data_IF_311431426787
#
_entry.id   IF_311431426787
#
_cell.length_a   1.000
_cell.length_b   1.000
_cell.length_c   1.000
_cell.angle_alpha   90.00
_cell.angle_beta   90.00
_cell.angle_gamma   90.00
#
_symmetry.space_group_name_H-M   'P 1'
#
loop_
_entity.id
_entity.type
_entity.pdbx_description
1 polymer ?
#
# COMPACT_ATOMS: atom_id res chain seq x y z
N UNK A 1 53.05 -75.91 -22.32
CA UNK A 1 52.12 -75.05 -22.83
C UNK A 1 52.98 -74.04 -23.14
N UNK A 2 53.81 -73.12 -23.86
CA UNK A 2 53.93 -73.00 -25.02
C UNK A 2 53.18 -71.32 -25.19
N UNK A 3 53.23 -70.28 -25.53
CA UNK A 3 54.80 -69.86 -26.07
C UNK A 3 54.41 -68.19 -26.28
N UNK A 4 55.70 -68.08 -26.17
CA UNK A 4 55.69 -66.34 -27.70
C UNK A 4 55.45 -64.77 -27.22
N UNK A 5 55.61 -63.71 -27.35
CA UNK A 5 57.84 -63.50 -27.77
C UNK A 5 57.79 -62.41 -27.40
N UNK A 6 59.01 -61.60 -27.35
CA UNK A 6 59.37 -60.71 -27.39
C UNK A 6 60.26 -59.82 -28.19
N UNK A 7 60.05 -58.15 -28.61
CA UNK A 7 61.26 -57.49 -29.09
C UNK A 7 60.37 -57.12 -30.86
N UNK A 8 60.95 -55.97 -30.52
CA UNK A 8 61.97 -54.88 -30.49
C UNK A 8 61.76 -53.40 -31.62
N UNK A 9 62.52 -52.35 -31.61
CA UNK A 9 62.70 -51.14 -32.34
C UNK A 9 61.72 -50.29 -32.70
N UNK A 10 61.96 -48.31 -32.55
CA UNK A 10 63.23 -48.39 -32.53
C UNK A 10 63.21 -46.75 -32.58
N UNK A 11 63.78 -45.91 -31.81
CA UNK A 11 64.10 -43.95 -32.12
C UNK A 11 63.29 -43.30 -33.63
N UNK A 12 62.84 -42.07 -33.38
CA UNK A 12 63.83 -41.11 -32.97
C UNK A 12 62.96 -39.80 -33.53
N UNK A 13 62.92 -38.68 -32.37
CA UNK A 13 62.96 -37.34 -32.85
C UNK A 13 61.90 -36.81 -33.99
N UNK A 14 61.39 -35.81 -33.62
CA UNK A 14 60.75 -34.71 -34.55
C UNK A 14 59.86 -33.81 -33.62
N UNK A 15 59.95 -32.25 -33.27
CA UNK A 15 58.88 -31.12 -32.73
C UNK A 15 58.51 -30.66 -34.13
N UNK A 16 57.55 -29.76 -34.36
CA UNK A 16 56.93 -29.12 -33.60
C UNK A 16 55.31 -29.64 -33.66
N UNK A 17 54.16 -28.60 -32.44
CA UNK A 17 53.29 -27.52 -33.04
C UNK A 17 52.34 -27.43 -32.08
N UNK A 18 52.25 -26.34 -31.86
CA UNK A 18 51.10 -25.32 -31.04
C UNK A 18 50.00 -25.83 -30.96
N UNK A 19 49.41 -25.42 -29.44
CA UNK A 19 47.56 -25.00 -28.98
C UNK A 19 47.23 -25.58 -28.13
N UNK A 20 46.72 -24.99 -27.02
CA UNK A 20 46.54 -23.58 -26.59
C UNK A 20 45.90 -23.52 -25.22
N UNK A 21 46.29 -22.83 -24.65
CA UNK A 21 45.62 -22.01 -23.27
C UNK A 21 43.98 -21.90 -23.52
N UNK A 22 43.44 -23.36 -22.74
CA UNK A 22 41.94 -23.10 -22.10
C UNK A 22 42.03 -23.43 -20.97
N UNK A 23 42.15 -22.28 -20.23
CA UNK A 23 41.70 -22.50 -18.80
C UNK A 23 40.40 -22.29 -18.37
N UNK A 24 40.12 -23.81 -18.95
CA UNK A 24 38.93 -24.27 -18.14
C UNK A 24 38.53 -24.12 -16.60
N UNK A 25 38.29 -23.33 -16.31
CA UNK A 25 37.83 -23.20 -14.48
C UNK A 25 36.83 -24.03 -14.06
N UNK A 26 37.36 -25.25 -14.16
CA UNK A 26 36.87 -26.70 -13.05
C UNK A 26 36.27 -26.42 -11.64
N UNK A 27 34.92 -25.84 -11.97
CA UNK A 27 34.29 -26.08 -10.42
C UNK A 27 34.65 -27.22 -9.86
N UNK A 28 35.09 -26.90 -8.44
CA UNK A 28 35.76 -27.96 -7.21
C UNK A 28 34.16 -27.63 -6.43
N UNK A 29 33.83 -28.83 -6.67
CA UNK A 29 32.52 -29.32 -5.54
C UNK A 29 33.03 -30.08 -4.69
N UNK A 30 33.46 -29.83 -3.55
CA UNK A 30 34.11 -30.24 -2.29
C UNK A 30 33.33 -30.66 -1.53
N UNK A 31 32.98 -32.12 -1.16
CA UNK A 31 32.03 -33.07 -0.95
C UNK A 31 32.09 -32.46 0.72
N UNK A 32 31.47 -32.09 1.61
CA UNK A 32 32.15 -31.97 3.00
C UNK A 32 31.53 -33.16 3.55
N UNK A 33 32.26 -33.93 4.91
CA UNK A 33 31.43 -35.05 5.47
C UNK A 33 30.50 -34.67 6.29
N UNK A 34 29.10 -34.54 6.85
CA UNK A 34 27.76 -34.07 7.59
C UNK A 34 28.26 -34.16 8.79
N UNK A 35 29.05 -35.43 9.10
CA UNK A 35 29.29 -35.70 11.20
C UNK A 35 30.47 -35.04 11.75
N UNK A 36 31.28 -33.62 10.72
CA UNK A 36 31.75 -32.65 11.57
C UNK A 36 31.42 -31.56 12.10
N UNK A 37 30.61 -31.22 13.66
CA UNK A 37 29.98 -29.91 13.77
C UNK A 37 31.04 -28.64 13.25
N UNK A 38 30.61 -27.94 12.40
CA UNK A 38 30.95 -26.98 12.15
C UNK A 38 31.72 -25.99 13.54
N UNK A 39 32.77 -25.51 13.88
CA UNK A 39 32.76 -24.99 14.75
C UNK A 39 31.82 -23.43 14.80
N UNK A 40 30.91 -22.71 15.56
CA UNK A 40 30.23 -21.91 15.35
C UNK A 40 31.09 -20.74 14.39
N UNK A 41 30.97 -20.27 13.24
CA UNK A 41 31.44 -19.68 12.66
C UNK A 41 31.31 -18.15 13.63
N UNK A 42 32.75 -17.45 14.16
CA UNK A 42 32.68 -16.53 14.48
C UNK A 42 31.44 -15.09 14.59
N UNK A 43 30.21 -15.01 15.61
CA UNK A 43 29.18 -14.17 14.54
C UNK A 43 30.17 -12.90 14.05
N UNK A 44 29.78 -12.88 12.60
CA UNK A 44 29.96 -11.40 11.70
C UNK A 44 29.59 -10.06 13.22
N UNK A 45 30.86 -9.37 13.06
CA UNK A 45 30.67 -7.95 13.64
C UNK A 45 29.76 -6.55 12.99
N UNK A 46 29.96 -7.18 11.96
CA UNK A 46 29.12 -6.29 10.70
C UNK A 46 27.85 -6.03 11.01
N UNK A 47 27.47 -5.52 10.58
CA UNK A 47 25.47 -4.65 10.70
C UNK A 47 24.87 -5.31 9.56
N UNK A 48 23.96 -5.72 9.70
CA UNK A 48 23.40 -6.59 8.33
C UNK A 48 22.78 -5.47 7.73
N UNK A 49 22.84 -5.58 6.18
CA UNK A 49 22.43 -4.48 4.71
C UNK A 49 21.58 -3.82 5.15
N UNK A 50 20.58 -4.51 6.16
CA UNK A 50 18.74 -3.55 6.46
C UNK A 50 18.98 -2.81 7.62
N UNK A 51 19.89 -2.81 8.25
CA UNK A 51 20.44 -2.33 9.67
C UNK A 51 21.15 -0.44 8.64
N UNK A 52 22.00 -0.97 8.35
CA UNK A 52 22.84 -0.43 7.57
C UNK A 52 22.57 1.18 6.12
N UNK A 53 21.49 0.37 5.72
CA UNK A 53 20.52 1.40 4.87
C UNK A 53 19.25 2.15 5.43
N UNK A 54 19.38 1.53 6.72
CA UNK A 54 18.18 2.23 7.47
C UNK A 54 19.20 3.50 8.06
N UNK A 55 20.08 3.33 8.70
CA UNK A 55 20.97 4.53 9.48
C UNK A 55 21.35 5.43 8.05
N UNK A 56 21.50 4.83 6.70
CA UNK A 56 22.39 5.70 6.29
C UNK A 56 20.83 6.66 5.55
N UNK A 57 19.80 6.42 5.88
CA UNK A 57 18.72 6.87 5.23
C UNK A 57 18.27 7.55 6.62
N UNK A 58 18.06 7.49 7.59
CA UNK A 58 17.97 8.54 8.83
C UNK A 58 18.30 9.51 9.01
N UNK A 59 19.79 9.15 8.64
CA UNK A 59 21.19 10.01 9.36
C UNK A 59 20.49 11.63 8.76
N UNK A 60 20.04 11.48 7.30
CA UNK A 60 19.79 13.06 6.33
C UNK A 60 18.26 13.38 6.49
N UNK A 61 17.91 14.60 6.41
CA UNK A 61 16.28 14.86 6.77
C UNK A 61 15.99 14.20 5.35
N UNK A 62 16.39 14.44 4.29
CA UNK A 62 15.95 13.92 3.00
C UNK A 62 15.82 12.58 2.87
N UNK A 63 16.60 12.07 3.19
CA UNK A 63 16.47 10.03 3.85
C UNK A 63 15.66 9.66 4.55
N UNK A 64 15.17 10.59 5.60
CA UNK A 64 14.04 10.51 6.65
C UNK A 64 12.35 10.32 5.54
N UNK A 65 12.68 11.44 5.21
CA UNK A 65 11.20 11.71 3.95
C UNK A 65 11.08 11.02 2.70
N UNK A 66 12.28 10.71 2.08
CA UNK A 66 11.82 9.87 0.97
C UNK A 66 11.55 8.20 1.71
N UNK A 67 12.29 7.91 2.50
CA UNK A 67 11.86 6.50 3.02
C UNK A 67 10.53 6.23 4.36
N UNK A 68 10.60 7.56 4.23
CA UNK A 68 8.88 7.14 5.22
C UNK A 68 7.71 7.57 3.62
N UNK A 69 8.29 7.90 2.50
CA UNK A 69 7.07 7.81 1.69
C UNK A 69 7.21 6.90 1.04
N UNK A 70 8.03 6.07 0.55
CA UNK A 70 8.46 4.67 0.04
C UNK A 70 7.63 3.47 0.73
N UNK A 71 7.36 3.96 2.01
CA UNK A 71 6.81 3.32 2.94
C UNK A 71 5.30 3.60 2.90
N UNK A 72 4.60 4.65 2.36
CA UNK A 72 3.87 5.51 2.80
C UNK A 72 3.24 5.83 4.25
N UNK A 73 4.23 6.59 4.60
CA UNK A 73 4.11 7.24 6.09
C UNK A 73 3.67 8.14 6.01
N UNK A 74 4.10 8.98 4.64
CA UNK A 74 4.07 10.76 4.76
C UNK A 74 2.30 11.18 4.69
N UNK A 75 1.70 10.17 4.27
CA UNK A 75 -0.03 10.52 4.00
C UNK A 75 -0.80 9.51 5.57
N UNK A 76 -1.53 10.36 5.98
CA UNK A 76 -2.66 9.92 6.40
C UNK A 76 -3.82 9.14 6.55
N UNK A 77 -3.99 9.08 5.27
CA UNK A 77 -5.26 8.47 4.76
C UNK A 77 -3.96 7.07 3.95
N UNK A 78 -2.82 7.20 3.76
CA UNK A 78 -2.26 5.63 3.37
C UNK A 78 -2.12 4.64 4.22
N UNK A 79 -1.76 5.40 5.27
CA UNK A 79 -1.33 4.93 6.67
C UNK A 79 -2.55 4.24 7.27
N UNK A 80 -3.32 5.19 7.24
CA UNK A 80 -4.88 4.35 7.64
C UNK A 80 -5.94 3.20 6.42
N UNK A 81 -5.13 3.20 5.42
CA UNK A 81 -5.61 2.28 5.37
C UNK A 81 -4.94 0.74 5.32
N UNK A 82 -3.54 1.13 5.36
CA UNK A 82 -3.15 0.11 5.90
C UNK A 82 -3.34 -0.47 6.98
N UNK A 83 -3.51 0.32 8.16
CA UNK A 83 -4.30 0.08 9.51
C UNK A 83 -5.43 -0.55 9.06
N UNK A 84 -6.65 -0.21 8.41
CA UNK A 84 -7.87 -0.78 7.83
C UNK A 84 -7.55 -2.29 7.50
N UNK A 85 -6.09 -2.31 6.66
CA UNK A 85 -6.11 -3.88 6.30
C UNK A 85 -6.01 -4.52 7.80
N UNK A 86 -4.88 -3.76 8.55
CA UNK A 86 -4.37 -4.99 9.53
C UNK A 86 -5.37 -5.14 10.28
N UNK A 87 -5.78 -4.29 11.04
CA UNK A 87 -7.63 -4.61 11.58
C UNK A 87 -8.43 -5.96 10.98
N UNK A 88 -8.65 -5.72 9.88
CA UNK A 88 -9.24 -7.16 8.85
C UNK A 88 -8.33 -8.43 8.62
N UNK A 89 -7.41 -8.34 9.42
CA UNK A 89 -6.57 -9.65 9.61
C UNK A 89 -6.95 -10.26 10.43
N UNK A 90 -7.41 -11.91 9.70
CA UNK A 90 -7.57 -12.79 10.70
C UNK A 90 -7.28 -14.46 9.92
N UNK A 91 -6.20 -14.28 10.63
CA UNK A 91 -4.77 -15.67 9.79
C UNK A 91 -5.91 -17.20 10.17
N UNK A 92 -7.01 -16.93 11.40
CA UNK A 92 -7.44 -18.32 11.54
C UNK A 92 -8.73 -19.01 11.34
N UNK A 93 -9.45 -17.65 9.97
CA UNK A 93 -10.29 -18.29 8.98
C UNK A 93 -9.94 -17.84 7.84
N UNK A 94 -8.91 -17.41 7.38
CA UNK A 94 -8.48 -17.25 5.99
C UNK A 94 -6.93 -16.81 6.46
N UNK A 95 -6.22 -18.14 5.72
CA UNK A 95 -4.94 -18.17 6.31
C UNK A 95 -4.14 -17.59 4.74
N UNK A 96 -4.81 -17.16 3.93
CA UNK A 96 -3.92 -16.51 2.69
C UNK A 96 -3.88 -15.15 2.67
N UNK A 97 -4.60 -14.65 3.41
CA UNK A 97 -4.18 -13.73 4.32
C UNK A 97 -2.11 -12.67 4.41
N UNK A 98 -1.91 -14.22 4.49
CA UNK A 98 -0.13 -13.84 5.16
C UNK A 98 0.36 -13.36 3.85
N UNK A 99 -0.11 -13.64 2.78
CA UNK A 99 0.52 -13.69 1.20
C UNK A 99 0.92 -12.11 1.00
N UNK A 100 -0.30 -11.28 1.23
CA UNK A 100 -0.38 -9.82 1.25
C UNK A 100 0.18 -9.08 2.45
N UNK A 101 0.89 -9.60 3.40
CA UNK A 101 1.02 -8.81 4.62
C UNK A 101 2.62 -8.51 4.83
N UNK A 102 2.51 -7.02 4.80
CA UNK A 102 3.75 -6.29 5.22
C UNK A 102 4.95 -6.94 5.79
N UNK A 103 5.98 -6.61 5.60
CA UNK A 103 6.80 -7.38 7.23
C UNK A 103 6.56 -6.86 8.48
N UNK A 104 6.14 -5.21 8.76
CA UNK A 104 6.06 -5.14 10.26
C UNK A 104 4.57 -5.40 10.26
N UNK A 105 3.26 -6.16 9.87
CA UNK A 105 2.67 -6.41 10.08
C UNK A 105 2.47 -7.84 10.41
N UNK A 106 3.29 -8.54 9.99
CA UNK A 106 3.70 -9.86 10.93
C UNK A 106 4.69 -9.78 12.13
N UNK A 107 5.65 -8.72 12.39
CA UNK A 107 5.66 -8.62 13.67
C UNK A 107 4.61 -8.00 14.80
N UNK A 108 3.36 -7.53 14.29
CA UNK A 108 2.28 -6.95 14.89
C UNK A 108 1.80 -8.21 15.31
N UNK A 109 1.18 -8.95 13.81
CA UNK A 109 0.81 -10.58 14.73
C UNK A 109 1.27 -10.98 15.59
N UNK A 110 2.67 -11.21 15.37
CA UNK A 110 3.50 -12.00 16.29
C UNK A 110 3.61 -11.59 17.94
N UNK A 111 3.48 -10.54 17.76
CA UNK A 111 2.92 -9.82 18.96
C UNK A 111 1.76 -9.98 19.51
N UNK A 112 0.77 -10.04 18.69
CA UNK A 112 -0.62 -10.10 19.46
C UNK A 112 -0.47 -11.77 19.50
N UNK A 113 0.59 -12.70 19.39
CA UNK A 113 0.34 -14.48 19.43
C UNK A 113 0.65 -14.13 21.03
N UNK A 114 1.77 -13.41 21.38
CA UNK A 114 2.83 -13.21 22.74
C UNK A 114 1.48 -12.91 23.80
N UNK A 115 0.50 -12.18 23.62
CA UNK A 115 -0.65 -11.45 24.25
C UNK A 115 -1.47 -12.44 24.40
N UNK A 116 -1.97 -13.00 23.17
CA UNK A 116 -2.99 -14.77 23.25
C UNK A 116 -2.25 -15.42 24.32
N UNK A 117 -1.17 -15.63 24.03
CA UNK A 117 -0.30 -16.93 24.83
C UNK A 117 -0.21 -16.24 26.80
N UNK A 118 0.07 -15.19 26.69
CA UNK A 118 -0.35 -14.49 27.88
C UNK A 118 -1.60 -14.77 28.76
N UNK A 119 -2.94 -13.95 28.07
CA UNK A 119 -3.98 -14.20 28.30
C UNK A 119 -4.47 -15.76 28.50
N UNK A 120 -3.56 -16.82 28.03
CA UNK A 120 -4.25 -18.29 28.54
C UNK A 120 -4.67 -18.96 27.05
N UNK A 121 -5.44 -17.61 25.86
CA UNK A 121 -5.47 -18.03 24.28
C UNK A 121 -4.59 -19.00 23.81
N UNK A 122 -3.83 -19.68 24.28
CA UNK A 122 -2.88 -21.04 23.62
C UNK A 122 -2.82 -21.67 22.03
N UNK A 123 -4.61 -21.35 22.21
CA UNK A 123 -5.07 -22.34 20.94
C UNK A 123 -5.40 -21.70 19.80
N UNK A 124 -5.46 -20.27 20.15
CA UNK A 124 -5.63 -19.00 19.07
C UNK A 124 -3.95 -18.89 18.70
N UNK A 125 -3.04 -18.62 19.74
CA UNK A 125 -1.90 -18.25 19.64
C UNK A 125 -1.41 -18.86 18.39
N UNK A 126 -1.57 -20.68 18.66
CA UNK A 126 -1.08 -21.48 17.80
C UNK A 126 -1.08 -21.68 16.44
N UNK A 127 -2.79 -21.33 16.34
CA UNK A 127 -3.41 -21.50 15.07
C UNK A 127 -2.75 -20.73 14.46
N UNK A 128 -2.56 -18.97 15.24
CA UNK A 128 -2.01 -17.57 14.65
C UNK A 128 -1.11 -18.01 13.67
N UNK A 129 0.09 -18.63 14.62
CA UNK A 129 1.47 -18.54 14.04
C UNK A 129 1.87 -19.25 14.05
N UNK A 130 0.99 -21.09 12.69
CA UNK A 130 1.12 -21.71 12.28
C UNK A 130 0.41 -21.19 11.36
N UNK A 131 -0.86 -20.54 10.90
CA UNK A 131 -1.11 -19.82 10.12
C UNK A 131 -0.16 -18.60 8.97
N UNK A 132 0.15 -17.62 10.09
CA UNK A 132 1.50 -17.11 9.61
C UNK A 132 2.44 -17.44 8.76
N UNK A 133 2.99 -18.53 9.45
CA UNK A 133 4.31 -18.82 9.00
C UNK A 133 3.71 -20.48 7.45
N UNK A 134 2.44 -20.28 7.23
CA UNK A 134 1.78 -21.21 6.39
C UNK A 134 2.87 -22.99 6.65
N UNK A 135 2.95 -23.50 7.60
CA UNK A 135 2.86 -24.44 8.49
C UNK A 135 3.84 -24.29 10.07
N UNK A 136 3.36 -25.34 10.48
CA UNK A 136 3.79 -25.50 12.45
C UNK A 136 5.36 -25.43 11.96
N UNK A 137 5.65 -24.26 13.21
CA UNK A 137 7.26 -23.86 12.85
C UNK A 137 7.67 -24.54 14.61
N UNK A 138 8.89 -25.04 14.38
CA UNK A 138 9.73 -25.76 15.95
C UNK A 138 9.39 -24.55 16.47
N UNK A 139 9.51 -25.12 17.78
CA UNK A 139 9.13 -24.38 19.48
C UNK A 139 10.11 -23.00 19.25
N UNK A 140 11.44 -23.00 18.59
CA UNK A 140 12.64 -22.70 19.11
C UNK A 140 12.72 -21.35 18.31
N UNK A 141 11.93 -21.76 16.71
CA UNK A 141 12.00 -20.69 15.85
C UNK A 141 10.99 -19.72 16.36
N UNK A 142 9.46 -20.16 16.95
CA UNK A 142 9.03 -19.30 17.51
C UNK A 142 9.28 -18.11 18.88
N UNK A 143 9.94 -19.19 19.01
CA UNK A 143 10.98 -18.20 20.76
C UNK A 143 11.70 -17.18 19.99
N UNK A 144 12.35 -17.57 18.76
CA UNK A 144 12.98 -16.29 18.02
C UNK A 144 12.41 -15.20 17.42
N UNK A 145 11.00 -15.74 17.33
CA UNK A 145 10.46 -14.45 16.53
C UNK A 145 10.04 -13.76 17.64
N UNK A 146 8.97 -14.50 19.01
CA UNK A 146 8.91 -13.68 19.62
C UNK A 146 10.18 -12.73 20.65
N UNK A 147 11.43 -12.98 20.47
CA UNK A 147 12.41 -12.66 20.76
C UNK A 147 12.82 -11.25 19.87
N UNK A 148 12.49 -11.03 18.62
CA UNK A 148 12.49 -9.80 17.95
C UNK A 148 11.20 -9.28 18.21
N UNK A 149 9.91 -9.30 18.57
CA UNK A 149 9.27 -8.21 18.96
C UNK A 149 10.00 -7.71 20.00
N UNK A 150 9.89 -8.53 21.03
CA UNK A 150 10.87 -8.12 21.57
C UNK A 150 11.89 -6.67 21.89
N UNK A 151 12.68 -7.00 21.29
CA UNK A 151 14.03 -6.44 20.91
C UNK A 151 13.44 -5.36 20.02
N UNK A 152 12.63 -5.36 19.26
CA UNK A 152 12.09 -4.06 18.77
C UNK A 152 10.93 -3.50 19.48
N UNK A 153 10.81 -3.56 20.70
CA UNK A 153 9.87 -2.56 21.16
C UNK A 153 10.95 -2.34 22.20
N UNK A 154 12.11 -2.58 22.52
CA UNK A 154 13.11 -2.26 23.20
C UNK A 154 14.07 -0.85 22.74
N UNK A 155 14.23 -1.22 21.42
CA UNK A 155 14.41 -0.33 20.04
C UNK A 155 13.64 0.74 19.96
N UNK A 156 12.49 0.75 19.52
CA UNK A 156 11.44 1.86 19.53
C UNK A 156 11.24 2.44 20.86
N UNK A 157 11.37 1.73 21.97
CA UNK A 157 10.90 2.39 23.26
C UNK A 157 12.16 2.87 23.67
N UNK A 158 13.13 2.93 23.69
CA UNK A 158 14.18 3.58 23.97
C UNK A 158 14.71 5.07 22.69
N UNK A 159 14.28 4.76 21.63
CA UNK A 159 14.50 5.68 20.68
C UNK A 159 13.70 6.90 20.99
N UNK A 160 12.26 6.53 21.34
CA UNK A 160 11.25 7.35 21.34
C UNK A 160 11.57 8.14 22.71
N UNK A 161 12.09 7.67 23.59
CA UNK A 161 12.64 8.32 24.76
C UNK A 161 13.88 9.24 24.62
N UNK A 162 14.82 8.71 23.55
CA UNK A 162 16.33 9.51 23.12
C UNK A 162 15.74 10.60 22.21
N UNK A 163 14.77 10.65 21.26
CA UNK A 163 14.58 11.13 20.41
C UNK A 163 13.40 12.33 21.04
N UNK A 164 12.80 12.06 21.47
CA UNK A 164 11.58 12.30 22.20
C UNK A 164 10.43 12.84 20.70
N UNK A 165 10.44 12.00 19.72
CA UNK A 165 10.09 12.15 18.52
C UNK A 165 9.43 10.75 18.09
N UNK A 166 7.74 10.74 17.58
CA UNK A 166 7.11 9.71 17.26
C UNK A 166 7.62 8.78 15.84
N UNK A 167 8.90 9.68 15.37
CA UNK A 167 8.90 8.61 14.55
C UNK A 167 10.26 7.00 14.94
N UNK A 168 10.19 7.25 16.11
CA UNK A 168 10.78 6.28 16.68
C UNK A 168 9.62 4.98 16.16
N UNK A 169 8.74 4.98 16.62
CA UNK A 169 7.47 4.40 16.07
C UNK A 169 7.36 4.06 14.68
N UNK A 170 7.78 4.68 13.74
CA UNK A 170 7.72 4.13 12.68
C UNK A 170 8.68 3.13 12.37
N UNK A 171 9.75 3.21 13.04
CA UNK A 171 11.06 2.48 12.39
C UNK A 171 10.50 0.84 12.31
N UNK A 172 9.92 0.04 12.92
CA UNK A 172 9.81 -1.29 12.43
C UNK A 172 8.87 -0.98 10.49
N UNK A 173 8.26 0.01 10.35
CA UNK A 173 7.89 -0.16 9.11
C UNK A 173 9.19 0.59 8.58
N UNK A 174 9.79 1.18 8.83
CA UNK A 174 10.86 1.78 7.81
C UNK A 174 12.22 0.77 7.89
N UNK A 175 11.81 -0.34 8.79
CA UNK A 175 13.16 -0.88 8.20
C UNK A 175 12.67 -2.38 6.97
N UNK A 176 11.48 -2.11 7.14
CA UNK A 176 10.61 -3.18 6.11
C UNK A 176 11.33 -4.80 5.93
N UNK A 177 12.08 -5.15 6.86
CA UNK A 177 12.79 -6.66 6.65
C UNK A 177 11.64 -7.48 7.40
N UNK A 178 12.22 -8.74 6.56
CA UNK A 178 11.32 -10.29 6.62
C UNK A 178 11.72 -10.56 7.89
N UNK A 179 10.56 -11.26 8.54
CA UNK A 179 11.02 -12.02 10.26
C UNK A 179 12.25 -12.89 10.18
N UNK A 180 12.28 -13.33 9.00
CA UNK A 180 13.30 -14.45 8.77
C UNK A 180 15.12 -14.03 8.68
N UNK A 181 14.71 -12.70 7.90
CA UNK A 181 16.03 -12.12 8.58
C UNK A 181 16.55 -11.68 9.77
N UNK A 182 15.56 -11.03 10.33
CA UNK A 182 15.82 -10.38 11.80
C UNK A 182 15.64 -11.67 12.92
N UNK A 183 15.07 -13.09 12.92
CA UNK A 183 15.38 -13.91 13.82
C UNK A 183 16.65 -14.30 13.70
N UNK A 184 17.71 -14.21 12.42
CA UNK A 184 18.79 -14.28 12.91
C UNK A 184 19.71 -13.44 13.21
N UNK A 185 19.61 -12.39 13.79
CA UNK A 185 20.26 -11.15 14.26
C UNK A 185 20.19 -11.24 15.91
N UNK A 186 21.72 -11.27 16.60
CA UNK A 186 22.05 -11.64 17.88
C UNK A 186 21.33 -10.13 18.71
N UNK A 187 20.63 -10.05 19.82
CA UNK A 187 20.72 -8.98 20.54
C UNK A 187 21.93 -7.85 20.92
N UNK A 188 23.33 -8.60 20.64
CA UNK A 188 24.54 -7.40 20.18
C UNK A 188 23.85 -6.56 18.93
N UNK A 189 23.05 -7.39 17.87
CA UNK A 189 23.50 -6.34 16.60
C UNK A 189 22.09 -5.51 16.88
N UNK A 190 21.17 -5.85 17.90
CA UNK A 190 19.90 -4.62 18.18
C UNK A 190 20.76 -3.41 18.58
N UNK A 191 21.05 -3.95 19.57
CA UNK A 191 21.92 -2.87 20.48
C UNK A 191 22.99 -2.08 19.80
N UNK A 192 23.72 -2.82 18.65
CA UNK A 192 24.13 -1.51 18.16
C UNK A 192 23.42 -1.09 16.74
N UNK A 193 23.03 -1.22 16.25
CA UNK A 193 21.86 -0.63 15.51
C UNK A 193 20.79 0.04 16.45
N UNK A 194 20.58 0.29 17.72
CA UNK A 194 20.18 1.10 18.89
C UNK A 194 21.46 2.19 19.15
N UNK A 195 22.52 2.29 19.51
CA UNK A 195 23.26 2.87 18.93
C UNK A 195 23.81 4.15 18.57
N UNK A 196 23.87 3.68 17.20
CA UNK A 196 23.88 4.29 15.46
C UNK A 196 22.80 5.08 15.38
N UNK A 197 21.07 4.84 15.75
CA UNK A 197 20.15 5.39 15.10
C UNK A 197 19.87 6.45 16.48
N UNK A 198 20.64 6.34 17.75
CA UNK A 198 20.82 7.61 18.48
C UNK A 198 21.19 8.49 18.24
N UNK A 199 22.00 8.55 17.46
CA UNK A 199 23.17 9.68 16.32
C UNK A 199 22.22 10.21 15.05
N UNK A 200 21.30 9.24 14.93
CA UNK A 200 20.25 10.13 13.75
C UNK A 200 19.05 10.99 14.52
N UNK A 201 19.10 12.46 14.36
CA UNK A 201 18.44 13.37 14.65
C UNK A 201 17.47 13.74 14.12
N UNK A 202 16.05 12.90 14.23
CA UNK A 202 14.89 13.32 13.33
C UNK A 202 14.82 14.82 12.75
N UNK A 203 14.36 14.77 11.67
CA UNK A 203 13.62 16.13 11.85
C UNK A 203 12.65 16.62 11.78
N UNK A 204 12.83 18.23 12.49
CA UNK A 204 11.58 18.85 13.02
C UNK A 204 10.24 19.13 12.00
N UNK A 205 10.57 18.76 10.81
CA UNK A 205 9.85 19.00 9.64
C UNK A 205 9.02 17.22 9.47
N UNK A 206 9.44 16.29 10.20
CA UNK A 206 8.60 14.94 10.02
C UNK A 206 7.29 15.09 11.09
N UNK A 207 6.17 15.07 10.77
CA UNK A 207 5.10 14.83 11.91
C UNK A 207 4.58 13.09 11.29
N UNK A 208 4.40 12.94 12.59
CA UNK A 208 4.06 11.37 12.47
C UNK A 208 2.58 11.84 12.46
N UNK A 209 1.92 10.81 11.27
CA UNK A 209 0.37 10.38 11.22
C UNK A 209 -0.36 10.07 12.40
N UNK A 210 0.45 9.33 12.92
CA UNK A 210 0.09 8.39 14.37
C UNK A 210 0.98 7.71 15.14
N UNK A 211 0.90 7.88 16.58
CA UNK A 211 1.97 6.93 17.19
C UNK A 211 2.04 5.73 16.92
N UNK A 212 2.07 5.07 16.12
CA UNK A 212 2.43 3.34 15.93
C UNK A 212 2.86 2.56 16.62
N UNK A 213 2.84 2.87 18.13
CA UNK A 213 3.43 2.13 19.28
C UNK A 213 2.77 0.42 19.14
N UNK A 214 3.97 -0.50 19.20
CA UNK A 214 3.42 -1.73 19.19
C UNK A 214 2.15 -2.55 19.68
N UNK A 215 2.04 -2.40 21.72
CA UNK A 215 0.76 -2.05 21.92
C UNK A 215 -0.44 -1.66 21.55
N UNK A 216 -0.36 -0.20 20.95
CA UNK A 216 -1.76 0.26 20.25
C UNK A 216 -2.17 -0.89 19.22
N UNK A 217 -1.39 -1.18 18.12
CA UNK A 217 -1.55 -1.65 16.85
C UNK A 217 -1.99 -3.24 17.47
N UNK A 218 -1.25 -3.50 18.70
CA UNK A 218 -1.78 -4.92 19.12
C UNK A 218 -2.85 -4.59 19.94
N UNK A 219 -3.61 -4.12 20.40
CA UNK A 219 -4.97 -3.45 21.20
C UNK A 219 -6.03 -3.29 19.78
N UNK A 220 -5.12 -2.53 19.60
CA UNK A 220 -6.42 -2.18 18.05
C UNK A 220 -6.61 -3.40 16.67
N UNK A 221 -6.55 -4.63 16.68
CA UNK A 221 -6.14 -6.19 16.35
C UNK A 221 -6.84 -6.98 17.26
N UNK A 222 -6.94 -6.49 18.52
CA UNK A 222 -7.29 -7.23 20.23
C UNK A 222 -8.36 -6.15 20.45
N UNK A 223 -9.39 -6.16 20.16
CA UNK A 223 -10.04 -4.78 20.77
C UNK A 223 -10.80 -5.15 22.11
N UNK A 224 -10.44 -6.83 22.63
CA UNK A 224 -11.22 -7.20 23.45
C UNK A 224 -9.98 -7.39 24.87
N UNK A 225 -9.43 -6.94 24.57
CA UNK A 225 -7.79 -7.08 25.61
C UNK A 225 -7.35 -5.50 26.07
N UNK A 226 -6.98 -5.60 27.71
CA UNK A 226 -6.38 -4.48 28.18
C UNK A 226 -5.79 -3.88 27.54
N UNK A 227 -5.05 -2.63 27.66
CA UNK A 227 -3.90 -1.66 27.22
C UNK A 227 -2.57 -2.97 28.09
N UNK A 228 -2.90 -2.65 29.80
CA UNK A 228 -2.27 -3.18 30.82
C UNK A 228 -1.97 -4.56 30.39
N UNK A 229 -3.00 -5.33 30.32
CA UNK A 229 -2.37 -6.84 29.91
C UNK A 229 -1.46 -6.83 28.38
N UNK A 230 -1.56 -6.08 27.68
CA UNK A 230 -0.83 -6.01 26.44
C UNK A 230 0.64 -6.04 26.73
N UNK A 231 0.85 -4.34 27.50
CA UNK A 231 1.93 -4.13 28.04
C UNK A 231 2.48 -4.76 28.91
N UNK A 232 1.78 -5.29 29.94
CA UNK A 232 2.63 -6.34 30.64
C UNK A 232 3.16 -7.57 29.78
N UNK A 233 2.07 -8.08 29.25
CA UNK A 233 2.65 -8.98 28.39
C UNK A 233 4.43 -9.20 27.33
N UNK A 234 3.96 -7.90 27.05
CA UNK A 234 5.09 -7.44 25.87
C UNK A 234 6.57 -6.82 26.77
N UNK A 235 6.35 -6.87 27.92
CA UNK A 235 7.26 -5.79 28.91
C UNK A 235 7.64 -4.21 28.44
N UNK A 236 6.41 -3.82 28.14
CA UNK A 236 6.57 -2.34 28.10
C UNK A 236 5.71 -1.63 28.54
N UNK A 237 5.87 -0.55 28.81
CA UNK A 237 4.30 0.53 29.54
C UNK A 237 5.02 2.09 29.27
N UNK A 238 5.46 2.49 27.80
CA UNK A 238 5.96 3.94 27.50
C UNK A 238 5.09 4.45 27.47
N UNK A 239 3.60 4.06 26.73
CA UNK A 239 2.40 5.31 27.12
C UNK A 239 1.31 4.45 27.58
N UNK A 240 0.39 5.97 27.98
CA UNK A 240 -0.56 5.37 28.58
C UNK A 240 -1.85 5.32 27.72
N UNK A 241 -2.97 5.08 28.72
CA UNK A 241 -4.69 4.90 27.91
C UNK A 241 -4.96 6.36 27.19
N UNK A 242 -5.01 7.68 27.90
CA UNK A 242 -4.41 8.46 27.14
C UNK A 242 -4.17 8.95 25.85
N UNK A 243 -2.91 8.46 25.58
CA UNK A 243 -2.47 8.65 24.46
C UNK A 243 -2.52 7.28 23.28
N UNK A 244 -3.21 6.20 24.11
CA UNK A 244 -4.02 5.46 22.95
C UNK A 244 -5.63 5.67 22.51
N UNK A 245 -6.18 6.70 23.79
CA UNK A 245 -7.33 7.07 23.01
C UNK A 245 -6.78 8.32 22.38
N UNK A 246 -5.86 9.43 21.94
CA UNK A 246 -5.49 10.00 20.91
C UNK A 246 -5.13 9.36 20.08
N UNK A 247 -4.03 8.03 20.20
CA UNK A 247 -4.34 7.06 18.96
C UNK A 247 -5.54 6.52 17.88
N UNK A 248 -6.56 6.09 18.86
CA UNK A 248 -8.02 5.92 18.69
C UNK A 248 -8.51 6.95 18.23
N UNK A 249 -9.06 7.57 18.51
CA UNK A 249 -9.35 9.37 17.83
C UNK A 249 -8.91 9.67 16.34
N UNK A 250 -7.39 9.69 16.26
CA UNK A 250 -6.78 9.75 15.20
C UNK A 250 -7.06 8.53 14.33
N UNK A 251 -7.18 7.25 14.58
CA UNK A 251 -7.30 6.14 13.39
C UNK A 251 -8.71 6.01 13.13
N UNK A 252 -9.78 6.35 14.16
CA UNK A 252 -11.07 6.08 13.91
C UNK A 252 -12.22 7.27 13.75
N UNK A 253 -11.62 8.69 13.85
CA UNK A 253 -11.73 9.56 12.85
C UNK A 253 -12.06 9.42 11.12
N UNK A 254 -13.08 9.12 11.26
CA UNK A 254 -13.26 8.96 9.53
C UNK A 254 -12.19 10.11 8.92
N UNK A 255 -11.94 10.19 8.09
CA UNK A 255 -10.69 10.68 7.74
C UNK A 255 -11.41 12.23 7.01
N UNK A 256 -11.58 12.91 7.58
CA UNK A 256 -12.03 14.61 7.60
C UNK A 256 -11.39 15.35 7.03
N UNK A 257 -11.06 15.11 5.84
CA UNK A 257 -10.44 16.44 5.57
C UNK A 257 -10.46 18.20 5.66
N UNK A 258 -11.57 18.64 6.67
CA UNK A 258 -11.38 19.83 6.54
C UNK A 258 -10.74 20.17 8.17
N UNK A 259 -10.08 19.18 9.32
CA UNK A 259 -9.68 19.75 10.33
C UNK A 259 -8.10 19.17 10.14
N UNK A 260 -7.95 18.43 8.87
CA UNK A 260 -6.18 18.62 9.53
C UNK A 260 -5.60 19.25 8.11
N UNK A 261 -6.16 20.18 7.24
CA UNK A 261 -5.72 21.07 6.39
C UNK A 261 -5.66 22.54 7.14
N UNK A 262 -5.97 23.12 8.25
CA UNK A 262 -6.92 24.34 9.11
C UNK A 262 -5.56 24.57 9.90
N UNK A 263 -4.56 24.10 9.95
CA UNK A 263 -3.11 25.04 10.26
C UNK A 263 -2.37 25.49 9.45
N UNK A 264 -3.11 26.76 9.05
CA UNK A 264 -2.05 28.00 7.86
C UNK A 264 -0.71 28.26 8.62
N UNK A 265 0.22 27.78 8.38
CA UNK A 265 1.61 28.30 8.52
C UNK A 265 1.19 29.26 6.79
N UNK A 266 0.66 30.76 7.19
CA UNK A 266 1.21 31.79 6.22
C UNK A 266 1.25 31.87 4.76
N UNK A 267 -0.38 32.26 3.85
CA UNK A 267 -0.49 33.12 3.23
C UNK A 267 0.29 33.69 2.27
N UNK A 268 -0.13 34.10 1.12
CA UNK A 268 -1.36 35.24 0.57
C UNK A 268 -1.41 34.72 -1.00
N UNK A 269 -3.01 34.56 -1.54
CA UNK A 269 -3.48 35.34 -2.53
C UNK A 269 -3.59 34.45 -3.98
N UNK A 270 -4.55 34.09 -4.20
CA UNK A 270 -4.88 34.32 -5.69
C UNK A 270 -6.58 33.60 -5.79
N UNK A 271 -7.36 34.66 -6.24
CA UNK A 271 -8.81 34.32 -6.64
C UNK A 271 -9.16 33.55 -7.86
N UNK A 272 -9.55 32.32 -7.86
CA UNK A 272 -10.07 31.90 -9.36
C UNK A 272 -11.32 30.55 -8.97
N UNK A 273 -12.60 30.88 -9.54
CA UNK A 273 -13.69 30.38 -8.63
C UNK A 273 -13.56 29.06 -10.03
N UNK A 274 -12.75 28.23 -10.51
CA UNK A 274 -12.56 27.15 -11.08
C UNK A 274 -12.22 26.08 -10.12
N UNK A 275 -13.12 24.89 -9.96
CA UNK A 275 -12.92 24.32 -9.42
C UNK A 275 -12.01 23.24 -9.91
N UNK A 276 -11.45 22.66 -9.74
CA UNK A 276 -10.71 21.50 -10.31
C UNK A 276 -10.78 19.86 -9.83
N UNK A 277 -11.66 19.61 -11.01
CA UNK A 277 -12.12 17.91 -10.33
C UNK A 277 -11.11 17.09 -9.66
N UNK A 278 -9.84 17.33 -9.82
CA UNK A 278 -8.79 16.72 -9.24
C UNK A 278 -8.45 16.91 -7.65
N UNK A 279 -9.27 17.67 -6.87
CA UNK A 279 -8.73 17.13 -5.41
C UNK A 279 -9.91 16.66 -4.69
N UNK A 280 -10.55 15.64 -5.49
CA UNK A 280 -11.89 14.88 -5.44
C UNK A 280 -11.72 13.28 -5.53
N UNK A 281 -10.23 12.70 -6.19
CA UNK A 281 -10.57 11.36 -6.52
C UNK A 281 -9.22 10.78 -5.45
N UNK A 282 -9.67 9.35 -5.23
CA UNK A 282 -8.41 9.20 -4.56
C UNK A 282 -7.19 8.53 -5.52
N UNK A 283 -6.25 8.94 -5.35
CA UNK A 283 -4.95 8.71 -6.72
C UNK A 283 -4.42 7.54 -6.05
N UNK A 284 -5.03 7.05 -5.41
CA UNK A 284 -4.38 5.64 -5.04
C UNK A 284 -4.40 4.19 -5.28
N UNK A 285 -3.17 4.44 -6.14
CA UNK A 285 -2.87 3.08 -7.25
C UNK A 285 -3.52 3.15 -8.54
N UNK A 286 -2.49 3.46 -9.73
CA UNK A 286 -2.14 2.37 -10.64
C UNK A 286 -1.67 3.31 -12.35
N UNK A 287 -1.32 2.31 -13.00
CA UNK A 287 -0.22 2.74 -14.58
C UNK A 287 -0.98 2.73 -15.63
N UNK A 288 -0.25 2.85 -16.58
CA UNK A 288 -1.24 3.51 -17.77
C UNK A 288 -1.72 2.89 -18.96
N UNK A 289 -2.85 3.70 -19.31
CA UNK A 289 -3.94 3.56 -20.88
C UNK A 289 -2.94 4.23 -22.03
N UNK A 290 -3.95 3.73 -22.91
CA UNK A 290 -3.12 4.90 -24.24
C UNK A 290 -4.60 4.81 -24.67
N UNK A 291 -5.39 5.83 -24.81
CA UNK A 291 -7.13 6.21 -25.36
C UNK A 291 -6.58 6.57 -26.83
N UNK A 292 -7.51 5.67 -28.21
CA UNK A 292 -7.34 6.11 -29.36
C UNK A 292 -7.92 6.84 -29.95
N UNK A 293 -9.20 7.55 -29.09
CA UNK A 293 -9.93 8.70 -29.70
C UNK A 293 -9.32 9.92 -29.23
N UNK A 294 -8.39 10.93 -30.37
CA UNK A 294 -8.61 12.10 -30.20
C UNK A 294 -10.40 13.38 -30.18
N UNK A 295 -10.68 13.10 -28.65
CA UNK A 295 -11.73 13.65 -28.53
C UNK A 295 -11.56 14.95 -28.37
N UNK A 296 -12.31 16.02 -29.05
CA UNK A 296 -12.22 17.42 -28.95
C UNK A 296 -13.33 17.87 -28.60
N UNK A 297 -12.88 18.43 -27.37
CA UNK A 297 -14.75 18.77 -26.28
C UNK A 297 -15.14 17.87 -25.66
N UNK A 298 -16.12 16.87 -26.31
CA UNK A 298 -16.82 15.63 -26.01
C UNK A 298 -17.55 15.01 -27.34
N UNK A 299 -17.92 13.67 -26.68
CA UNK A 299 -18.69 13.12 -27.56
C UNK A 299 -19.32 12.36 -26.59
N UNK A 300 -20.70 12.17 -27.39
CA UNK A 300 -21.94 11.56 -26.97
C UNK A 300 -21.96 9.77 -27.28
N UNK A 301 -22.61 8.68 -26.39
CA UNK A 301 -22.76 7.80 -26.88
C UNK A 301 -23.69 6.73 -26.41
N UNK A 302 -24.50 6.02 -26.51
CA UNK A 302 -25.51 5.39 -25.98
C UNK A 302 -25.64 4.40 -25.58
N UNK A 303 -26.26 4.64 -24.25
CA UNK A 303 -25.81 3.54 -23.10
C UNK A 303 -26.73 2.62 -23.20
N UNK A 304 -26.22 0.76 -23.26
CA UNK A 304 -27.24 -0.42 -23.17
C UNK A 304 -28.40 -0.08 -22.33
N UNK A 305 -29.79 -0.61 -22.44
CA UNK A 305 -30.52 -1.24 -21.72
C UNK A 305 -29.78 -1.98 -20.51
N UNK A 306 -28.80 -2.58 -20.23
CA UNK A 306 -28.23 -3.13 -19.25
C UNK A 306 -27.35 -2.46 -18.35
N UNK A 307 -26.70 -1.47 -19.40
CA UNK A 307 -25.94 -0.19 -18.21
C UNK A 307 -27.18 0.46 -17.74
N UNK A 308 -27.94 1.32 -18.28
CA UNK A 308 -29.07 1.89 -17.56
C UNK A 308 -29.55 1.15 -16.82
N UNK A 309 -30.34 0.16 -16.28
CA UNK A 309 -30.37 -0.93 -15.15
C UNK A 309 -29.67 -0.63 -14.19
N UNK A 310 -28.21 -1.00 -14.84
CA UNK A 310 -26.79 -0.90 -13.07
C UNK A 310 -27.01 -0.01 -12.64
N UNK A 311 -27.02 1.00 -13.92
CA UNK A 311 -26.43 2.85 -13.52
C UNK A 311 -28.36 3.31 -12.47
N UNK A 312 -29.14 2.57 -12.95
CA UNK A 312 -30.72 3.00 -12.14
C UNK A 312 -30.69 2.56 -10.65
N UNK A 313 -29.88 1.14 -10.12
CA UNK A 313 -29.89 0.48 -9.69
C UNK A 313 -28.43 1.30 -8.29
N UNK A 314 -27.67 1.62 -9.13
CA UNK A 314 -26.16 2.19 -8.35
C UNK A 314 -26.98 3.64 -7.80
N UNK A 315 -27.55 3.89 -8.12
CA UNK A 315 -28.63 5.74 -7.63
C UNK A 315 -29.24 5.18 -6.46
N UNK A 316 -29.98 4.37 -6.55
CA UNK A 316 -30.97 3.80 -5.55
C UNK A 316 -30.23 3.31 -4.23
N UNK A 317 -28.77 2.71 -4.33
CA UNK A 317 -28.00 2.48 -3.59
C UNK A 317 -26.69 2.82 -2.56
N UNK A 318 -26.82 4.67 -2.59
CA UNK A 318 -25.70 5.16 -2.40
C UNK A 318 -25.94 5.46 -0.66
N UNK A 319 -24.43 4.92 0.30
CA UNK A 319 -24.00 5.06 1.46
C UNK A 319 -23.12 5.86 1.32
N UNK A 320 -22.97 6.52 2.67
CA UNK A 320 -21.56 7.99 2.76
C UNK A 320 -21.70 8.70 1.74
N UNK A 321 -21.82 10.14 1.92
CA UNK A 321 -21.47 11.10 1.01
C UNK A 321 -20.40 12.13 1.98
N UNK A 322 -19.26 12.41 0.86
CA UNK A 322 -18.58 13.63 1.11
C UNK A 322 -19.03 14.34 0.31
N UNK A 323 -19.26 15.55 1.61
CA UNK A 323 -19.74 17.16 0.75
C UNK A 323 -18.65 17.66 0.34
N UNK A 324 -18.13 17.85 -0.86
CA UNK A 324 -17.06 18.28 -1.57
C UNK A 324 -17.32 19.74 -1.54
N UNK A 325 -17.92 20.45 -1.70
CA UNK A 325 -18.99 21.66 -1.88
C UNK A 325 -20.31 22.26 -1.59
N UNK A 326 -21.55 22.80 -1.22
CA UNK A 326 -22.75 23.28 -0.96
C UNK A 326 -23.45 22.22 -2.57
N UNK A 327 -22.43 22.27 -3.68
CA UNK A 327 -22.96 21.91 -4.70
C UNK A 327 -22.68 20.17 -5.96
N UNK A 328 -21.60 19.77 -5.09
CA UNK A 328 -21.47 18.74 -4.93
C UNK A 328 -21.15 17.40 -4.15
N UNK A 329 -21.90 16.41 -4.64
CA UNK A 329 -22.01 15.31 -3.55
C UNK A 329 -21.39 13.86 -3.85
N UNK A 330 -20.23 13.39 -3.36
CA UNK A 330 -19.23 12.52 -3.75
C UNK A 330 -19.81 11.13 -3.07
N UNK A 331 -20.05 10.21 -3.48
CA UNK A 331 -20.64 9.02 -2.49
C UNK A 331 -19.55 7.70 -2.55
N UNK A 332 -19.49 7.11 -1.34
CA UNK A 332 -18.48 5.72 -1.55
C UNK A 332 -18.60 4.92 -2.28
N UNK A 333 -17.88 4.54 -2.96
CA UNK A 333 -17.62 3.65 -3.68
C UNK A 333 -17.83 2.26 -3.59
N UNK A 334 -19.36 1.54 -3.51
CA UNK A 334 -19.33 0.08 -3.04
C UNK A 334 -19.22 -0.91 -4.63
N UNK A 335 -18.41 -2.02 -4.34
CA UNK A 335 -17.50 -3.20 -5.47
C UNK A 335 -18.61 -4.10 -5.95
N UNK A 336 -19.62 -3.48 -5.42
CA UNK A 336 -20.95 -4.82 -5.38
C UNK A 336 -22.09 -4.15 -6.20
N UNK A 337 -22.06 -2.41 -6.41
CA UNK A 337 -22.79 -2.15 -7.04
C UNK A 337 -22.16 -1.21 -7.59
N UNK A 338 -21.31 -0.18 -7.74
CA UNK A 338 -21.08 0.54 -8.89
C UNK A 338 -19.91 0.10 -9.79
N UNK A 339 -19.28 -1.11 -9.35
CA UNK A 339 -18.43 -1.51 -10.26
C UNK A 339 -18.98 -2.31 -11.62
N UNK A 340 -20.13 -2.91 -11.36
CA UNK A 340 -20.71 -3.34 -12.61
C UNK A 340 -21.20 -2.60 -13.50
N UNK A 341 -21.42 -1.28 -13.41
CA UNK A 341 -21.51 -0.08 -14.24
C UNK A 341 -20.32 -0.11 -14.96
N UNK A 342 -18.80 0.38 -14.20
CA UNK A 342 -17.94 0.72 -14.86
C UNK A 342 -17.42 -0.66 -16.03
N UNK A 343 -17.48 -1.99 -14.95
CA UNK A 343 -17.04 -2.93 -16.42
C UNK A 343 -18.44 -2.88 -17.58
N UNK A 344 -19.25 -2.51 -17.07
CA UNK A 344 -20.17 -2.56 -18.49
C UNK A 344 -19.68 -1.43 -19.76
N UNK A 345 -19.86 -0.26 -18.92
CA UNK A 345 -19.42 0.98 -19.84
C UNK A 345 -17.89 0.77 -20.63
N UNK A 346 -17.34 -0.03 -20.00
CA UNK A 346 -16.01 -0.19 -20.32
C UNK A 346 -16.23 -1.14 -21.38
N UNK A 347 -16.77 -2.09 -21.53
CA UNK A 347 -17.38 -3.14 -22.21
C UNK A 347 -17.94 -2.57 -23.63
N UNK A 348 -19.23 -1.57 -23.07
CA UNK A 348 -19.50 -1.46 -24.22
C UNK A 348 -18.81 -0.13 -25.02
N UNK A 349 -17.97 0.26 -24.58
CA UNK A 349 -16.69 1.53 -25.16
C UNK A 349 -15.99 0.87 -26.14
N UNK A 350 -15.21 -0.53 -25.79
CA UNK A 350 -14.35 -1.04 -26.39
C UNK A 350 -15.31 -2.05 -27.23
N UNK A 351 -16.36 -2.00 -27.19
CA UNK A 351 -16.93 -3.18 -28.88
C UNK A 351 -17.23 -1.29 -29.94
N UNK A 352 -17.60 -0.16 -29.43
CA UNK A 352 -17.76 0.63 -29.91
C UNK A 352 -16.75 1.54 -30.30
N UNK A 353 -15.77 0.39 -30.09
CA UNK A 353 -14.12 0.54 -30.80
C UNK A 353 -13.16 2.40 -30.23
N UNK A 354 -13.80 2.60 -28.94
CA UNK A 354 -13.60 3.84 -28.72
C UNK A 354 -12.15 3.68 -27.53
N UNK A 355 -11.72 2.18 -26.77
CA UNK A 355 -11.18 2.37 -26.09
C UNK A 355 -10.92 0.47 -26.66
N UNK A 356 -9.55 0.28 -26.15
CA UNK A 356 -8.96 -0.52 -25.83
C UNK A 356 -9.39 -1.72 -25.03
N UNK A 357 -9.57 -2.99 -24.88
CA UNK A 357 -10.15 -3.63 -23.88
C UNK A 357 -9.19 -4.45 -22.86
N UNK A 358 -8.01 -4.20 -23.35
CA UNK A 358 -6.79 -4.63 -22.45
C UNK A 358 -5.88 -3.54 -21.45
N UNK A 359 -6.36 -3.97 -20.44
CA UNK A 359 -6.49 -2.84 -18.95
C UNK A 359 -6.70 -2.13 -18.91
N UNK A 360 -8.00 -1.25 -18.72
CA UNK A 360 -8.42 0.24 -18.96
C UNK A 360 -8.82 0.25 -16.93
N UNK A 361 -7.55 1.36 -16.83
CA UNK A 361 -7.11 2.07 -15.39
C UNK A 361 -8.33 2.80 -15.62
N UNK A 362 -9.81 2.83 -14.83
CA UNK A 362 -10.67 3.88 -14.09
C UNK A 362 -10.61 4.87 -13.23
N UNK A 363 -10.32 5.85 -12.48
CA UNK A 363 -10.15 6.76 -11.79
C UNK A 363 -12.10 6.75 -11.61
N UNK A 364 -12.71 6.28 -10.41
CA UNK A 364 -14.06 5.84 -10.23
C UNK A 364 -14.79 6.66 -8.89
N UNK A 365 -15.65 7.55 -9.43
CA UNK A 365 -16.82 8.34 -8.20
C UNK A 365 -18.35 8.06 -8.61
N UNK A 366 -19.20 8.24 -7.77
CA UNK A 366 -20.46 8.36 -7.97
C UNK A 366 -20.97 9.85 -7.26
N UNK A 367 -20.68 10.58 -8.51
CA UNK A 367 -21.38 11.99 -8.08
C UNK A 367 -23.02 12.21 -8.00
N UNK A 368 -23.57 13.27 -7.07
CA UNK A 368 -24.56 14.18 -7.46
C UNK A 368 -24.24 15.27 -7.43
N UNK A 369 -24.72 16.30 -8.81
CA UNK A 369 -24.05 18.11 -8.98
C UNK A 369 -25.44 18.46 -8.63
N UNK A 370 -25.66 18.86 -7.25
CA UNK A 370 -26.98 19.79 -6.92
C UNK A 370 -26.35 21.32 -7.45
N UNK A 371 -26.96 21.96 -8.90
CA UNK A 371 -26.11 23.30 -9.23
C UNK A 371 -25.00 23.76 -9.39
N UNK A 372 -24.25 23.56 -10.50
CA UNK A 372 -22.84 24.12 -10.26
C UNK A 372 -21.97 23.57 -11.86
N UNK A 373 -20.64 23.64 -11.59
CA UNK A 373 -20.05 22.97 -12.31
C UNK A 373 -18.73 22.06 -11.83
N UNK A 374 -18.66 21.12 -12.95
CA UNK A 374 -16.89 20.26 -13.00
C UNK A 374 -16.24 20.20 -14.25
N UNK A 375 -14.95 20.58 -14.15
CA UNK A 375 -13.88 20.47 -15.13
C UNK A 375 -13.05 19.24 -15.23
N UNK A 376 -13.37 18.69 -16.57
CA UNK A 376 -12.24 17.51 -16.58
C UNK A 376 -10.99 17.65 -16.38
N UNK A 377 -9.78 17.02 -15.47
CA UNK A 377 -8.45 17.64 -15.38
C UNK A 377 -7.59 18.00 -17.01
N UNK A 378 -6.88 18.35 -16.95
CA UNK A 378 -5.75 18.68 -17.77
C UNK A 378 -4.91 16.92 -17.86
N UNK A 379 -4.97 16.59 -19.14
CA UNK A 379 -3.98 14.87 -19.07
C UNK A 379 -5.12 13.72 -18.64
N UNK A 380 -6.49 13.89 -19.00
CA UNK A 380 -7.68 13.15 -18.62
C UNK A 380 -8.82 12.78 -19.95
N UNK A 381 -9.33 12.26 -19.65
CA UNK A 381 -10.42 12.09 -20.07
C UNK A 381 -11.57 11.06 -19.27
N UNK A 382 -12.72 12.00 -19.02
CA UNK A 382 -14.29 11.85 -18.05
C UNK A 382 -15.02 11.01 -18.87
N UNK A 383 -15.50 9.93 -18.42
CA UNK A 383 -16.52 9.13 -19.08
C UNK A 383 -17.54 9.37 -17.96
N UNK A 384 -19.07 9.60 -18.25
CA UNK A 384 -19.77 9.91 -17.63
C UNK A 384 -21.33 9.38 -18.02
N UNK A 385 -21.76 8.59 -16.92
CA UNK A 385 -22.81 7.56 -17.16
C UNK A 385 -23.78 7.97 -16.05
N UNK A 386 -24.85 8.56 -16.77
CA UNK A 386 -26.25 9.19 -15.99
C UNK A 386 -26.66 7.53 -14.82
N UNK A 387 -27.17 8.33 -13.44
CA UNK A 387 -27.59 7.26 -12.80
C UNK A 387 -28.94 7.37 -12.18
N UNK A 388 -29.47 8.57 -12.35
CA UNK A 388 -30.98 9.28 -11.91
C UNK A 388 -31.68 9.25 -13.11
N UNK A 389 -32.86 8.70 -12.86
CA UNK A 389 -34.09 8.80 -14.35
C UNK A 389 -34.59 10.15 -13.65
N UNK A 390 -34.60 11.40 -14.34
CA UNK A 390 -35.29 12.43 -14.07
C UNK A 390 -36.68 12.30 -14.69
N UNK A 391 -37.76 13.01 -14.10
CA UNK A 391 -39.25 13.44 -14.76
C UNK A 391 -38.84 14.37 -15.56
N UNK A 392 -38.58 13.89 -16.91
CA UNK A 392 -38.52 14.89 -17.57
C UNK A 392 -36.89 15.45 -17.96
N UNK A 393 -36.79 15.86 -19.16
CA UNK A 393 -35.33 16.20 -20.04
C UNK A 393 -34.41 17.81 -19.09
N UNK A 394 -33.49 17.47 -18.61
CA UNK A 394 -32.69 18.37 -18.11
C UNK A 394 -31.63 18.99 -18.78
N UNK A 395 -31.76 20.22 -19.49
CA UNK A 395 -30.38 20.63 -20.28
C UNK A 395 -29.03 21.02 -19.16
N UNK A 396 -27.98 20.24 -19.58
CA UNK A 396 -26.88 20.47 -19.12
C UNK A 396 -26.13 20.99 -19.74
N UNK A 397 -25.12 22.04 -19.61
CA UNK A 397 -24.17 22.92 -20.27
C UNK A 397 -22.58 22.09 -20.44
N UNK A 398 -22.18 21.65 -21.78
CA UNK A 398 -21.03 21.45 -22.47
C UNK A 398 -19.87 22.36 -22.50
N UNK A 399 -18.78 23.08 -21.72
CA UNK A 399 -18.22 24.06 -22.08
C UNK A 399 -16.80 23.95 -22.44
N UNK A 400 -16.15 24.22 -23.39
CA UNK A 400 -14.45 23.64 -24.06
C UNK A 400 -14.49 25.26 -24.13
N UNK A 401 -13.07 25.02 -24.86
CA UNK A 401 -12.07 26.13 -25.15
C UNK A 401 -12.34 26.72 -26.34
N UNK A 402 -13.32 26.21 -27.48
CA UNK A 402 -13.91 26.21 -28.41
C UNK A 402 -15.34 26.52 -28.51
N UNK A 403 -15.67 26.38 -28.04
CA UNK A 403 -17.37 25.67 -28.02
C UNK A 403 -17.91 25.67 -26.61
N UNK A 404 -19.71 25.69 -26.51
CA UNK A 404 -20.36 25.73 -25.36
C UNK A 404 -21.85 24.71 -26.22
N UNK A 405 -21.89 24.13 -25.55
CA UNK A 405 -23.12 23.58 -26.54
C UNK A 405 -23.73 22.54 -24.81
N UNK A 406 -25.39 23.00 -25.18
CA UNK A 406 -26.12 22.53 -24.55
C UNK A 406 -27.16 21.23 -24.44
N UNK A 407 -27.07 20.20 -23.64
CA UNK A 407 -27.24 19.10 -24.34
C UNK A 407 -28.03 18.27 -23.23
N UNK A 408 -29.11 17.32 -23.60
CA UNK A 408 -29.93 16.91 -22.89
C UNK A 408 -29.48 15.88 -21.76
N UNK A 409 -29.89 15.74 -20.23
CA UNK A 409 -29.77 15.46 -19.78
C UNK A 409 -30.55 13.74 -19.49
N UNK A 410 -30.18 12.66 -20.09
CA UNK A 410 -30.99 11.34 -19.77
C UNK A 410 -30.21 9.88 -19.65
N UNK A 411 -30.88 9.01 -19.08
CA UNK A 411 -30.17 7.80 -18.92
C UNK A 411 -29.57 6.84 -20.24
N UNK A 412 -30.26 7.55 -21.48
CA UNK A 412 -29.77 7.09 -22.96
C UNK A 412 -28.74 7.39 -23.33
N UNK A 413 -28.55 8.43 -22.69
CA UNK A 413 -26.96 9.88 -23.64
C UNK A 413 -25.75 9.17 -22.44
N UNK A 414 -24.79 8.74 -22.53
CA UNK A 414 -23.25 8.86 -21.80
C UNK A 414 -22.29 9.45 -22.55
N UNK A 415 -21.64 10.01 -22.01
CA UNK A 415 -20.69 11.22 -22.32
C UNK A 415 -19.12 11.11 -22.19
N UNK A 416 -18.20 11.16 -23.47
CA UNK A 416 -16.82 11.31 -22.96
C UNK A 416 -15.91 12.82 -23.09
N UNK A 417 -15.76 13.18 -22.12
CA UNK A 417 -15.45 14.93 -21.93
C UNK A 417 -13.69 14.23 -22.41
N UNK A 418 -13.44 15.68 -22.98
CA UNK A 418 -11.65 15.87 -23.53
C UNK A 418 -11.46 16.61 -22.11
N UNK A 419 -10.21 16.65 -21.78
CA UNK A 419 -9.46 17.36 -20.85
C UNK A 419 -9.84 19.20 -20.83
N UNK A 420 -10.11 19.95 -20.05
CA UNK A 420 -10.46 21.08 -19.57
C UNK A 420 -11.76 21.06 -20.02
N UNK A 421 -12.76 20.03 -20.50
CA UNK A 421 -14.05 20.81 -20.57
C UNK A 421 -14.99 20.29 -19.24
N UNK A 422 -16.13 21.76 -19.66
CA UNK A 422 -17.05 22.34 -18.29
C UNK A 422 -17.81 21.07 -18.43
N UNK A 423 -18.48 20.37 -17.25
CA UNK A 423 -20.14 19.86 -17.25
C UNK A 423 -20.68 20.58 -16.02
N UNK A 424 -21.51 21.54 -16.78
CA UNK A 424 -22.48 22.58 -15.57
C UNK A 424 -23.70 21.74 -15.70
N UNK A 425 -24.49 22.38 -14.25
CA UNK A 425 -25.87 21.70 -14.38
C UNK A 425 -26.65 23.00 -13.88
N UNK A 426 -28.01 23.04 -13.43
CA UNK A 426 -28.70 24.11 -13.62
C UNK A 426 -29.86 23.64 -11.85
N UNK A 427 -29.63 21.85 -11.99
CA UNK A 427 -30.79 21.15 -11.15
C UNK A 427 -29.54 19.89 -11.19
N UNK A 428 -30.16 19.03 -9.79
CA UNK A 428 -29.76 18.13 -9.17
C UNK A 428 -29.06 17.23 -10.47
N UNK A 429 -28.40 16.20 -10.22
CA UNK A 429 -28.42 15.62 -11.45
C UNK A 429 -26.77 14.40 -11.03
N UNK A 430 -27.50 12.90 -10.98
CA UNK A 430 -26.77 12.11 -10.48
C UNK A 430 -26.06 11.30 -11.99
N UNK A 431 -24.61 11.01 -11.30
CA UNK A 431 -23.90 10.43 -12.50
C UNK A 431 -22.59 9.55 -11.78
N UNK A 432 -21.90 8.19 -12.46
CA UNK A 432 -21.67 8.02 -12.29
C UNK A 432 -19.75 8.47 -13.14
N UNK A 433 -19.01 8.54 -12.67
CA UNK A 433 -17.43 9.48 -13.70
C UNK A 433 -16.45 8.59 -13.33
N UNK A 434 -15.79 8.00 -14.47
CA UNK A 434 -14.71 7.03 -14.76
C UNK A 434 -13.63 7.96 -15.91
N UNK A 435 -12.61 8.34 -14.58
CA UNK A 435 -11.18 9.07 -15.43
C UNK A 435 -10.14 8.24 -16.11
N UNK A 436 -10.18 8.19 -17.35
CA UNK A 436 -8.71 7.66 -18.02
C UNK A 436 -8.03 8.41 -18.52
N UNK A 437 -6.77 8.12 -18.36
CA UNK A 437 -5.16 9.07 -18.56
C UNK A 437 -5.15 8.61 -20.06
N UNK A 438 -4.51 9.79 -20.62
CA UNK A 438 -3.53 10.03 -21.99
C UNK A 438 -2.52 8.69 -21.92
#
# INVERSE_FOLDING_TARGET
MHQSRAGQSSSSDERPDTSADAASSALQVIFENPQSPRPPGEPSLELPSCFTSLIKDLSQEEGQLRRRKEHGLDNAGRLRHKLARLRKIDLVRDQYQRLILDHWEKIIIIAATIVDSYLGNEILATSTITNLNGGELAYHTILKDRKVVREMIKLTDHLYVHWKHELAFEVPMLLDTPISTLRLQSTLKFNKLERLLQYCIPSTKIESCFKLYIPFLVLFIRPKYSLTDIETALQTSLLDQSDWDIFWRAVALEYNPIRDNWVPKHSPAATTNNLEMQEYIDYKGNYPIKARIQVSGYKAFETSLDLQQKAALASKSQVGYNRTNSSIFAYNWDENIHSPVMQQVIYDLAKLGYIEAEDVYVDKVSVSLISGSTVVPPGRLQIVVPTAPLQGSLPISLTNKESSTVVEWNMQTGFILDQNTVLSATADIGYISLLAVF
#
